data_IF_677506317583
#
_entry.id   IF_677506317583
#
_cell.length_a   1.000
_cell.length_b   1.000
_cell.length_c   1.000
_cell.angle_alpha   90.00
_cell.angle_beta   90.00
_cell.angle_gamma   90.00
#
_symmetry.space_group_name_H-M   'P 1'
#
loop_
_entity.id
_entity.type
_entity.pdbx_description
1 polymer ?
#
# COMPACT_ATOMS: atom_id res chain seq x y z
N UNK A 1 -19.47 14.29 -9.33
CA UNK A 1 -18.73 15.41 -7.92
C UNK A 1 -17.40 15.82 -8.57
N UNK A 2 -16.95 16.38 -8.59
CA UNK A 2 -15.75 16.85 -9.15
C UNK A 2 -14.61 17.17 -7.56
N UNK A 3 -13.83 16.60 -7.63
CA UNK A 3 -12.23 16.19 -6.86
C UNK A 3 -13.13 14.83 -5.64
N UNK A 4 -12.06 14.31 -5.47
CA UNK A 4 -11.80 13.44 -4.07
C UNK A 4 -11.25 14.34 -3.42
N UNK A 5 -12.14 14.36 -1.77
CA UNK A 5 -11.83 14.89 -0.90
C UNK A 5 -10.31 14.67 -0.94
N UNK A 6 -9.50 16.14 -0.68
CA UNK A 6 -7.96 16.00 -0.01
C UNK A 6 -7.65 15.56 1.36
N UNK A 7 -6.83 14.44 1.34
CA UNK A 7 -6.88 13.88 2.79
C UNK A 7 -5.63 14.68 3.14
N UNK A 8 -5.79 14.86 4.80
CA UNK A 8 -4.86 15.90 5.07
C UNK A 8 -3.19 15.25 5.11
N UNK A 9 -3.29 13.98 4.99
CA UNK A 9 -1.81 13.65 5.20
C UNK A 9 -1.48 12.24 3.70
N UNK A 10 -0.57 11.96 3.67
CA UNK A 10 -0.36 10.32 3.07
C UNK A 10 -1.26 9.48 3.30
N UNK A 11 -2.13 8.45 2.62
CA UNK A 11 -3.17 7.69 3.06
C UNK A 11 -2.39 6.35 3.26
N UNK A 12 -2.65 5.45 4.19
CA UNK A 12 -2.58 4.33 4.36
C UNK A 12 -3.66 3.81 3.62
N UNK A 13 -3.05 2.58 3.06
CA UNK A 13 -4.52 2.21 2.27
C UNK A 13 -4.43 0.34 2.33
N UNK A 14 -5.02 -0.30 3.49
CA UNK A 14 -4.49 -1.76 4.18
C UNK A 14 -5.21 -2.94 3.16
N UNK A 15 -3.78 -3.51 2.52
CA UNK A 15 -3.95 -4.78 1.32
C UNK A 15 -4.40 -5.46 1.70
N UNK A 16 -6.11 -5.90 1.81
CA UNK A 16 -6.56 -7.24 2.87
C UNK A 16 -6.39 -8.74 1.78
N UNK A 17 -7.00 -9.66 2.40
CA UNK A 17 -6.83 -10.79 1.91
C UNK A 17 -8.04 -11.17 1.25
N UNK A 18 -8.44 -12.06 0.28
CA UNK A 18 -9.80 -12.80 -0.18
C UNK A 18 -10.80 -13.14 1.19
N UNK A 19 -9.76 -14.28 2.18
CA UNK A 19 -10.07 -14.72 2.94
C UNK A 19 -10.89 -14.00 3.99
N UNK A 20 -10.25 -13.15 4.39
CA UNK A 20 -11.14 -11.69 5.02
C UNK A 20 -12.03 -11.23 4.85
N UNK A 21 -11.85 -11.05 3.54
CA UNK A 21 -13.01 -9.70 2.55
C UNK A 21 -14.48 -10.73 2.48
N UNK A 22 -14.18 -12.32 2.06
CA UNK A 22 -15.28 -13.01 1.96
C UNK A 22 -15.46 -13.62 3.68
N UNK A 23 -15.34 -13.94 4.65
CA UNK A 23 -15.40 -13.92 6.57
C UNK A 23 -16.44 -13.04 6.42
N UNK A 24 -16.28 -11.97 6.46
CA UNK A 24 -16.81 -10.53 6.74
C UNK A 24 -18.42 -10.68 5.92
N UNK A 25 -18.60 -11.10 5.16
CA UNK A 25 -20.06 -11.04 4.28
C UNK A 25 -20.60 -11.93 4.40
N UNK A 26 -19.91 -13.52 4.17
CA UNK A 26 -20.16 -14.61 4.18
C UNK A 26 -20.97 -14.89 5.40
N UNK A 27 -22.21 -15.96 5.20
CA UNK A 27 -23.09 -16.49 5.92
C UNK A 27 -22.76 -17.99 6.04
N UNK A 28 -21.43 -18.30 6.11
CA UNK A 28 -21.18 -19.47 5.98
C UNK A 28 -20.44 -20.11 7.54
N UNK A 29 -20.36 -20.97 8.40
CA UNK A 29 -19.61 -21.50 8.97
C UNK A 29 -19.91 -21.33 10.66
N UNK A 30 -19.29 -22.29 11.05
CA UNK A 30 -19.39 -21.95 12.73
C UNK A 30 -18.33 -21.04 13.09
N UNK A 31 -18.77 -19.73 13.78
CA UNK A 31 -18.37 -18.28 14.00
C UNK A 31 -18.55 -18.33 15.29
N UNK A 32 -17.10 -18.22 15.97
CA UNK A 32 -16.72 -18.26 17.49
C UNK A 32 -16.35 -16.42 17.53
N UNK A 33 -16.74 -15.45 16.84
CA UNK A 33 -16.75 -14.33 17.54
C UNK A 33 -16.83 -13.99 19.46
N UNK A 34 -16.89 -13.43 19.92
CA UNK A 34 -17.26 -13.03 21.09
C UNK A 34 -18.87 -11.87 20.83
N UNK A 35 -19.76 -12.48 21.26
CA UNK A 35 -21.27 -12.91 21.36
C UNK A 35 -21.59 -10.90 21.41
N UNK A 36 -20.59 -10.07 21.60
CA UNK A 36 -20.55 -8.59 21.34
C UNK A 36 -20.17 -7.77 20.04
N UNK A 37 -19.61 -9.25 18.87
CA UNK A 37 -19.04 -8.29 18.11
C UNK A 37 -19.75 -9.62 17.12
N UNK A 38 -19.78 -9.15 15.52
CA UNK A 38 -20.32 -9.82 14.55
C UNK A 38 -19.36 -8.99 13.70
N UNK A 39 -19.27 -10.27 12.31
CA UNK A 39 -18.59 -10.05 11.16
C UNK A 39 -18.69 -8.55 10.50
N UNK A 40 -19.82 -7.90 10.43
CA UNK A 40 -20.08 -6.74 10.00
C UNK A 40 -19.03 -5.41 11.19
N UNK A 41 -19.05 -5.89 12.07
CA UNK A 41 -17.87 -4.95 13.04
C UNK A 41 -16.88 -5.13 12.42
N UNK A 42 -16.42 -6.19 11.67
CA UNK A 42 -14.82 -6.40 11.38
C UNK A 42 -14.55 -6.11 9.84
N UNK A 43 -15.68 -5.50 9.02
CA UNK A 43 -15.74 -4.48 8.17
C UNK A 43 -15.10 -3.15 8.00
N UNK A 44 -13.38 -3.09 7.93
CA UNK A 44 -12.81 -1.91 8.23
C UNK A 44 -13.22 -1.10 6.93
N UNK A 45 -13.59 -1.18 5.95
CA UNK A 45 -14.04 -0.11 4.24
C UNK A 45 -15.62 0.55 4.89
N UNK A 46 -16.27 0.04 5.95
CA UNK A 46 -17.44 0.69 6.28
C UNK A 46 -17.38 2.02 7.07
N UNK A 47 -18.04 2.92 7.12
CA UNK A 47 -17.71 4.35 7.70
C UNK A 47 -18.49 3.41 9.34
N UNK A 48 -17.30 4.16 10.11
CA UNK A 48 -18.33 4.30 11.49
C UNK A 48 -18.37 2.55 11.93
N UNK A 49 -17.74 1.43 11.63
CA UNK A 49 -17.33 0.46 12.09
C UNK A 49 -16.83 0.89 13.87
N UNK A 50 -17.38 -0.09 14.77
CA UNK A 50 -17.04 -0.05 16.26
C UNK A 50 -15.84 -0.65 16.30
N UNK A 51 -15.22 -1.03 15.89
CA UNK A 51 -13.81 -1.73 15.64
C UNK A 51 -12.92 -1.02 14.86
N UNK A 52 -12.87 -1.20 13.73
CA UNK A 52 -11.82 -0.13 12.62
C UNK A 52 -12.23 0.21 11.44
N UNK A 53 -11.98 1.46 11.51
CA UNK A 53 -12.51 2.23 10.17
C UNK A 53 -11.17 3.22 9.03
N UNK A 54 -11.28 2.83 8.06
CA UNK A 54 -10.44 3.39 7.50
C UNK A 54 -11.19 4.53 6.29
N UNK A 55 -10.06 5.56 5.46
CA UNK A 55 -10.33 6.35 4.65
C UNK A 55 -10.36 6.19 3.10
N UNK A 56 -9.54 4.37 2.96
CA UNK A 56 -9.44 3.78 1.64
C UNK A 56 -8.83 3.27 2.18
N UNK A 57 -9.16 1.46 1.34
CA UNK A 57 -8.53 0.28 1.42
C UNK A 57 -7.82 -0.43 0.07
N UNK A 58 -7.15 -1.41 0.09
CA UNK A 58 -6.38 -1.92 -1.27
C UNK A 58 -7.06 -3.46 -1.18
N UNK A 59 -7.19 -4.07 -2.83
CA UNK A 59 -7.70 -5.49 -2.60
C UNK A 59 -6.65 -5.57 -4.22
N UNK A 60 -6.64 -6.66 -4.33
CA UNK A 60 -5.31 -7.83 -5.57
C UNK A 60 -6.65 -7.49 -6.09
N UNK A 61 -6.86 -7.62 -7.67
CA UNK A 61 -7.50 -8.26 -8.64
C UNK A 61 -7.02 -9.98 -8.62
N UNK A 62 -6.21 -10.27 -8.62
CA UNK A 62 -5.32 -11.47 -8.77
C UNK A 62 -5.76 -12.44 -7.44
N UNK A 63 -6.88 -11.87 -6.77
CA UNK A 63 -7.25 -13.00 -5.83
C UNK A 63 -8.62 -13.29 -5.77
N UNK A 64 -9.23 -12.61 -6.78
CA UNK A 64 -10.59 -13.00 -7.60
C UNK A 64 -10.29 -14.25 -8.38
N UNK A 65 -11.16 -15.44 -8.01
CA UNK A 65 -10.61 -16.86 -8.63
C UNK A 65 -11.64 -16.10 -9.99
N UNK A 66 -13.01 -15.78 -9.86
CA UNK A 66 -13.79 -15.99 -11.31
C UNK A 66 -14.22 -13.80 -11.08
N UNK A 67 -13.24 -13.38 -11.83
CA UNK A 67 -13.65 -11.56 -12.00
C UNK A 67 -15.00 -11.80 -13.20
N UNK A 68 -15.16 -12.21 -14.16
CA UNK A 68 -16.61 -12.12 -14.29
C UNK A 68 -17.68 -11.98 -13.79
N UNK A 69 -17.50 -13.03 -12.86
CA UNK A 69 -18.85 -13.57 -11.46
C UNK A 69 -18.05 -13.47 -10.11
N UNK A 70 -17.60 -12.56 -9.55
CA UNK A 70 -16.98 -12.67 -8.24
C UNK A 70 -17.70 -12.91 -6.97
N UNK A 71 -17.47 -13.67 -6.42
CA UNK A 71 -17.77 -14.08 -5.02
C UNK A 71 -18.27 -12.86 -4.35
N UNK A 72 -19.31 -12.94 -3.58
CA UNK A 72 -19.68 -11.68 -2.49
C UNK A 72 -18.50 -11.78 -1.91
N UNK A 73 -17.91 -10.62 -1.72
CA UNK A 73 -16.73 -9.92 -0.36
C UNK A 73 -16.93 -8.33 -0.21
N UNK A 74 -16.15 -7.98 0.90
CA UNK A 74 -16.19 -6.79 1.56
C UNK A 74 -16.15 -5.36 0.59
N UNK A 75 -15.63 -5.73 -1.01
CA UNK A 75 -15.21 -4.70 -2.05
C UNK A 75 -16.36 -5.50 -2.81
N UNK A 76 -17.52 -6.35 -3.05
CA UNK A 76 -18.27 -6.47 -4.11
C UNK A 76 -19.31 -6.17 -3.79
N UNK A 77 -19.59 -6.37 -2.07
CA UNK A 77 -21.01 -5.85 -1.79
C UNK A 77 -21.26 -4.59 -0.74
N UNK A 78 -19.83 -3.63 -0.97
CA UNK A 78 -19.92 -2.27 -0.72
C UNK A 78 -21.23 -1.20 -1.97
N UNK A 79 -21.46 -0.58 -0.44
CA UNK A 79 -21.99 1.07 -1.12
C UNK A 79 -20.78 1.85 -1.27
N UNK A 80 -20.45 2.18 -2.82
CA UNK A 80 -19.12 3.23 -3.11
C UNK A 80 -19.48 4.22 -2.72
N UNK A 81 -20.41 5.06 -2.67
CA UNK A 81 -21.08 6.39 -2.17
C UNK A 81 -20.94 5.70 -0.62
N UNK A 82 -21.02 5.82 0.21
CA UNK A 82 -20.70 5.85 1.65
C UNK A 82 -19.39 4.69 2.11
N UNK A 83 -18.94 3.93 1.64
CA UNK A 83 -17.52 3.36 2.04
C UNK A 83 -16.30 3.94 1.86
N UNK A 84 -15.67 3.21 2.19
CA UNK A 84 -14.15 3.67 1.97
C UNK A 84 -13.76 3.66 0.79
N UNK A 85 -13.25 4.43 0.11
CA UNK A 85 -12.15 4.41 -1.32
C UNK A 85 -11.28 3.28 -1.33
N UNK A 86 -11.73 2.52 -2.72
CA UNK A 86 -11.19 0.86 -2.83
C UNK A 86 -9.94 1.36 -3.81
N UNK A 87 -8.66 0.40 -3.52
CA UNK A 87 -7.65 0.96 -4.64
C UNK A 87 -7.52 -0.49 -5.54
N UNK A 88 -7.57 -1.15 -6.65
CA UNK A 88 -6.55 -2.39 -6.69
C UNK A 88 -5.69 -2.30 -7.60
N UNK A 89 -4.90 -2.80 -6.92
CA UNK A 89 -4.04 -3.72 -7.74
C UNK A 89 -3.91 -4.55 -8.37
N UNK A 90 -3.23 -4.56 -9.72
CA UNK A 90 -3.27 -5.53 -10.69
C UNK A 90 -2.96 -6.55 -10.90
N UNK A 91 -2.42 -7.09 -9.61
CA UNK A 91 -1.89 -8.48 -9.90
C UNK A 91 -0.62 -9.01 -10.31
N UNK A 92 0.36 -7.77 -10.28
CA UNK A 92 1.53 -7.94 -11.19
C UNK A 92 2.47 -8.67 -10.04
N UNK A 93 2.44 -9.03 -8.61
CA UNK A 93 2.92 -9.48 -7.54
C UNK A 93 2.57 -11.18 -7.80
N UNK A 94 1.80 -11.51 -8.45
CA UNK A 94 1.18 -12.60 -8.63
C UNK A 94 1.90 -13.36 -10.56
N UNK A 95 1.32 -12.40 -10.77
CA UNK A 95 2.00 -12.36 -12.37
C UNK A 95 3.63 -12.60 -12.50
N UNK A 96 4.27 -11.97 -11.64
CA UNK A 96 5.49 -12.07 -11.24
C UNK A 96 6.15 -13.59 -10.58
N UNK A 97 5.24 -14.45 -10.35
CA UNK A 97 5.62 -15.78 -9.87
C UNK A 97 4.60 -17.05 -10.50
N UNK A 98 4.38 -16.52 -11.71
CA UNK A 98 3.62 -17.13 -12.99
C UNK A 98 1.94 -17.71 -11.97
N UNK A 99 2.01 -17.36 -11.29
CA UNK A 99 0.47 -16.92 -10.75
C UNK A 99 -0.66 -16.96 -11.28
N UNK A 100 -0.64 -15.91 -12.26
CA UNK A 100 -1.76 -15.19 -12.88
C UNK A 100 -0.95 -15.21 -14.02
N UNK A 101 -1.73 -14.92 -15.30
CA UNK A 101 -0.74 -15.05 -16.46
C UNK A 101 -1.51 -13.42 -17.09
N UNK A 102 -0.79 -12.42 -17.51
CA UNK A 102 -1.03 -11.27 -17.94
C UNK A 102 -1.27 -10.46 -19.16
N UNK A 103 -2.14 -11.66 -19.51
CA UNK A 103 -2.82 -11.73 -21.35
C UNK A 103 -3.93 -10.70 -21.20
N UNK A 104 -4.27 -10.65 -22.34
CA UNK A 104 -5.49 -10.18 -23.09
C UNK A 104 -6.64 -10.27 -22.27
N UNK A 105 -7.45 -11.47 -21.94
CA UNK A 105 -8.40 -12.07 -21.45
C UNK A 105 -8.29 -11.55 -19.89
N UNK A 106 -7.06 -11.52 -18.96
CA UNK A 106 -7.20 -11.13 -17.84
C UNK A 106 -7.19 -9.59 -17.39
N UNK A 107 -6.61 -9.14 -18.49
CA UNK A 107 -6.24 -7.38 -18.66
C UNK A 107 -7.97 -6.80 -18.61
N UNK A 108 -8.51 -7.71 -20.03
CA UNK A 108 -9.98 -7.26 -19.79
C UNK A 108 -10.78 -7.23 -18.85
N UNK A 109 -10.77 -8.93 -18.47
CA UNK A 109 -11.66 -9.22 -16.66
C UNK A 109 -11.15 -8.25 -15.83
N UNK A 110 -9.93 -7.92 -15.45
CA UNK A 110 -9.77 -6.83 -14.62
C UNK A 110 -10.12 -5.50 -14.98
N UNK A 111 -10.08 -5.01 -16.01
CA UNK A 111 -10.68 -3.89 -16.52
C UNK A 111 -12.53 -4.23 -15.98
N UNK A 112 -13.32 -4.77 -15.90
CA UNK A 112 -14.57 -5.09 -15.52
C UNK A 112 -14.62 -4.90 -14.74
N UNK A 113 -13.68 -5.64 -14.25
CA UNK A 113 -13.63 -5.68 -12.48
C UNK A 113 -13.37 -4.14 -11.92
N UNK A 114 -12.97 -3.42 -12.10
CA UNK A 114 -12.17 -2.27 -11.95
C UNK A 114 -13.68 -1.53 -12.28
N UNK A 115 -14.45 -1.53 -13.00
CA UNK A 115 -14.82 -0.53 -13.39
C UNK A 115 -16.22 -0.45 -12.41
N UNK A 116 -16.47 -2.33 -12.38
CA UNK A 116 -18.20 -2.45 -11.33
C UNK A 116 -17.32 -1.51 -9.65
N UNK A 117 -16.46 -2.26 -9.54
CA UNK A 117 -16.20 -2.50 -8.10
C UNK A 117 -15.13 -1.40 -7.54
N UNK A 118 -14.05 -0.80 -8.14
CA UNK A 118 -13.27 -0.13 -7.74
C UNK A 118 -13.01 1.65 -8.14
N UNK A 119 -12.58 2.49 -7.29
CA UNK A 119 -12.38 3.93 -7.34
C UNK A 119 -10.82 4.42 -7.99
N UNK A 120 -10.05 3.46 -7.48
CA UNK A 120 -8.72 3.78 -8.37
C UNK A 120 -8.62 2.23 -9.13
N UNK A 121 -7.85 2.08 -10.57
CA UNK A 121 -7.45 1.13 -10.48
C UNK A 121 -5.62 1.31 -10.43
N UNK A 122 -4.73 0.20 -10.54
CA UNK A 122 -3.49 0.39 -10.80
C UNK A 122 -3.46 -0.71 -11.86
N UNK A 123 -2.52 0.47 -12.91
CA UNK A 123 -2.62 -0.62 -14.25
C UNK A 123 -1.76 -1.82 -14.40
N UNK A 124 -1.80 -3.26 -14.88
CA UNK A 124 -1.15 -4.14 -14.98
C UNK A 124 0.13 -4.06 -15.37
N UNK A 125 1.09 -4.42 -14.61
CA UNK A 125 2.56 -4.58 -15.11
C UNK A 125 3.23 -6.07 -14.39
N UNK A 126 4.21 -6.50 -14.66
CA UNK A 126 5.35 -6.90 -14.29
C UNK A 126 6.21 -6.46 -13.30
N UNK A 127 6.69 -6.57 -12.13
CA UNK A 127 7.49 -5.78 -10.97
C UNK A 127 8.84 -6.76 -11.81
N UNK A 128 10.33 -5.81 -12.02
CA UNK A 128 11.86 -6.38 -12.45
C UNK A 128 12.04 -6.99 -11.44
N UNK A 129 11.36 -7.30 -9.71
CA UNK A 129 12.00 -8.44 -9.19
C UNK A 129 11.62 -9.70 -9.54
N UNK A 130 10.78 -10.22 -10.57
CA UNK A 130 10.36 -11.50 -11.49
C UNK A 130 12.24 -11.99 -11.99
N UNK A 131 12.65 -10.70 -12.60
CA UNK A 131 13.81 -11.54 -13.27
C UNK A 131 15.06 -10.93 -11.75
N UNK A 132 15.32 -10.09 -10.71
CA UNK A 132 16.10 -10.16 -10.07
C UNK A 132 16.16 -11.25 -8.97
N UNK A 133 14.76 -12.17 -8.93
CA UNK A 133 14.49 -12.94 -7.61
C UNK A 133 14.65 -14.27 -8.44
N UNK A 134 14.80 -14.09 -9.97
CA UNK A 134 14.36 -15.85 -10.93
C UNK A 134 13.02 -16.31 -10.27
N UNK A 135 11.99 -14.88 -9.85
CA UNK A 135 10.54 -15.83 -9.00
C UNK A 135 9.72 -16.33 -10.35
N UNK A 136 9.61 -16.40 -11.86
CA UNK A 136 9.48 -16.71 -12.84
C UNK A 136 9.70 -17.13 -13.96
N UNK A 137 9.38 -18.20 -14.25
CA UNK A 137 9.56 -19.00 -15.67
C UNK A 137 9.68 -18.10 -17.09
N UNK A 138 8.47 -17.37 -17.26
CA UNK A 138 7.85 -16.79 -18.03
C UNK A 138 8.77 -15.40 -18.67
N UNK A 139 9.03 -14.12 -17.42
CA UNK A 139 9.78 -13.07 -17.25
C UNK A 139 10.78 -13.31 -17.30
N UNK A 140 12.21 -13.40 -17.93
CA UNK A 140 13.57 -13.55 -17.55
C UNK A 140 14.35 -12.58 -17.94
N UNK A 141 13.91 -11.09 -18.77
CA UNK A 141 14.41 -9.96 -18.86
C UNK A 141 13.80 -8.93 -18.65
N UNK A 142 14.66 -7.66 -17.71
CA UNK A 142 13.99 -6.42 -17.85
C UNK A 142 12.86 -6.27 -19.03
N UNK A 143 13.23 -6.60 -20.02
CA UNK A 143 12.60 -6.48 -21.65
C UNK A 143 11.34 -6.96 -21.26
N UNK A 144 11.39 -8.65 -20.83
CA UNK A 144 10.06 -9.36 -21.06
C UNK A 144 9.23 -8.47 -19.79
N UNK A 145 9.16 -7.79 -18.80
CA UNK A 145 8.84 -6.91 -17.77
C UNK A 145 7.75 -5.71 -18.37
N UNK A 146 8.93 -5.08 -19.31
CA UNK A 146 8.22 -3.81 -19.70
C UNK A 146 7.75 -3.84 -20.81
N UNK A 147 7.73 -4.55 -21.59
CA UNK A 147 6.91 -5.00 -22.60
C UNK A 147 5.80 -5.78 -22.66
N UNK A 148 5.25 -6.54 -21.89
CA UNK A 148 4.53 -6.93 -21.50
C UNK A 148 3.29 -6.01 -20.25
N UNK A 149 4.17 -4.64 -19.63
CA UNK A 149 3.77 -3.87 -18.85
C UNK A 149 2.91 -2.79 -20.33
N UNK A 150 3.67 -2.69 -21.09
CA UNK A 150 3.71 -1.65 -22.05
C UNK A 150 1.97 -2.09 -23.35
N UNK A 151 2.11 -3.57 -23.31
CA UNK A 151 1.22 -4.18 -23.57
C UNK A 151 -0.22 -3.97 -22.86
N UNK A 152 -0.20 -4.02 -21.47
CA UNK A 152 -1.38 -3.76 -20.80
C UNK A 152 -1.69 -2.51 -20.59
N UNK A 153 -0.80 -1.71 -20.75
CA UNK A 153 -1.32 -0.12 -20.96
C UNK A 153 -1.53 0.01 -21.90
N UNK A 154 -1.71 -0.61 -23.34
CA UNK A 154 -2.14 -0.36 -24.69
C UNK A 154 -3.63 -0.98 -24.47
N UNK A 155 -3.69 -2.12 -24.20
CA UNK A 155 -5.05 -2.74 -23.81
C UNK A 155 -5.68 -1.97 -23.10
N UNK A 156 -5.68 -1.14 -21.78
CA UNK A 156 -6.07 -0.34 -20.75
C UNK A 156 -6.52 0.87 -21.48
N UNK A 157 -5.57 1.09 -22.05
CA UNK A 157 -6.06 2.95 -22.96
C UNK A 157 -7.26 2.30 -23.90
N UNK A 158 -7.41 1.24 -25.17
CA UNK A 158 -8.15 0.88 -25.82
C UNK A 158 -9.19 0.54 -25.45
N UNK A 159 -9.40 0.40 -24.38
CA UNK A 159 -10.56 -0.41 -23.23
C UNK A 159 -11.45 0.65 -22.59
N UNK A 160 -10.51 2.04 -21.82
CA UNK A 160 -10.77 3.22 -21.45
C UNK A 160 -11.58 4.28 -22.34
N UNK A 161 -10.73 4.38 -23.69
CA UNK A 161 -11.35 5.18 -24.88
C UNK A 161 -12.81 5.11 -24.92
N UNK A 162 -13.01 3.76 -25.18
CA UNK A 162 -14.77 3.33 -25.27
C UNK A 162 -15.68 3.21 -24.67
N UNK A 163 -15.09 4.52 -22.86
CA UNK A 163 -16.26 4.55 -22.11
C UNK A 163 -16.88 6.30 -22.02
N UNK A 164 -17.60 6.34 -21.71
CA UNK A 164 -17.98 7.61 -21.25
C UNK A 164 -18.12 7.94 -20.01
N UNK A 165 -17.89 7.46 -18.53
CA UNK A 165 -17.00 7.64 -18.01
C UNK A 165 -15.88 6.85 -17.96
N UNK A 166 -14.54 7.80 -18.34
CA UNK A 166 -13.66 6.65 -18.29
C UNK A 166 -12.97 6.09 -16.38
N UNK A 167 -12.39 4.92 -16.42
CA UNK A 167 -11.69 4.36 -15.25
C UNK A 167 -10.61 5.51 -14.85
N UNK A 168 -10.05 5.45 -13.61
CA UNK A 168 -9.39 6.02 -13.18
C UNK A 168 -8.17 4.87 -12.96
N UNK A 169 -7.22 5.30 -13.88
CA UNK A 169 -6.13 4.29 -13.85
C UNK A 169 -4.90 5.30 -13.09
N UNK A 170 -4.08 3.96 -12.33
CA UNK A 170 -2.59 4.77 -12.36
C UNK A 170 -1.59 3.97 -12.98
N UNK A 171 -0.93 4.43 -13.70
CA UNK A 171 0.30 3.94 -14.34
C UNK A 171 1.49 3.12 -13.09
N UNK A 172 2.46 2.10 -13.87
CA UNK A 172 2.69 1.69 -12.71
C UNK A 172 4.62 2.03 -13.21
N UNK A 173 5.20 2.83 -12.34
CA UNK A 173 6.57 2.95 -12.64
C UNK A 173 7.56 1.91 -12.06
N UNK A 174 8.31 1.22 -12.75
CA UNK A 174 9.37 0.01 -11.94
C UNK A 174 10.66 0.35 -11.73
N UNK A 175 11.22 -0.35 -11.72
CA UNK A 175 12.68 -0.56 -11.97
C UNK A 175 13.87 -1.30 -11.09
N UNK A 176 14.67 -1.58 -11.33
CA UNK A 176 15.29 -2.57 -10.36
C UNK A 176 17.16 -1.38 -10.04
N UNK A 177 16.79 -0.84 -11.33
CA UNK A 177 18.43 0.28 -10.80
C UNK A 177 17.14 1.89 -11.43
N UNK A 178 17.89 2.63 -11.43
CA UNK A 178 17.48 3.89 -11.69
C UNK A 178 17.63 3.95 -13.50
N UNK A 179 18.79 3.55 -14.20
CA UNK A 179 18.85 3.19 -15.71
C UNK A 179 17.69 2.35 -16.09
N UNK A 180 17.30 1.91 -15.49
CA UNK A 180 16.23 0.67 -15.77
C UNK A 180 15.11 1.30 -15.97
N UNK A 181 14.83 2.54 -14.34
CA UNK A 181 13.45 3.08 -13.84
C UNK A 181 13.50 4.10 -14.85
N UNK A 182 14.51 4.73 -15.24
CA UNK A 182 14.21 5.75 -16.83
C UNK A 182 13.95 5.42 -18.41
N UNK A 183 14.62 4.21 -18.44
CA UNK A 183 14.09 3.12 -19.29
C UNK A 183 12.65 3.23 -19.17
N UNK A 184 12.17 2.21 -18.22
CA UNK A 184 10.90 2.52 -18.00
C UNK A 184 9.85 3.38 -18.32
N UNK A 185 10.08 4.67 -17.26
CA UNK A 185 9.52 5.76 -17.37
C UNK A 185 9.19 6.42 -18.99
N UNK A 186 10.79 6.42 -19.82
CA UNK A 186 10.31 6.87 -21.32
C UNK A 186 9.32 5.77 -21.63
N UNK A 187 9.42 4.50 -21.87
CA UNK A 187 8.04 3.65 -22.66
C UNK A 187 6.99 4.17 -21.73
N UNK A 188 6.61 4.79 -20.71
CA UNK A 188 4.94 4.62 -19.92
C UNK A 188 4.89 5.77 -19.92
N UNK A 189 5.70 6.85 -20.24
CA UNK A 189 5.12 8.61 -19.79
C UNK A 189 4.25 8.70 -20.68
N UNK A 190 4.11 8.41 -22.12
CA UNK A 190 2.96 8.85 -23.35
C UNK A 190 1.76 8.20 -23.05
N UNK A 191 1.48 7.73 -22.00
CA UNK A 191 0.34 6.96 -21.47
C UNK A 191 -0.25 8.06 -20.61
N UNK A 192 -1.43 9.05 -20.95
CA UNK A 192 -1.83 9.55 -19.66
C UNK A 192 -3.11 9.07 -18.82
N UNK A 193 -2.47 8.69 -18.08
CA UNK A 193 -3.24 7.70 -16.81
C UNK A 193 -3.49 9.23 -15.67
N UNK A 194 -4.31 8.45 -14.86
CA UNK A 194 -5.63 9.25 -13.65
C UNK A 194 -3.86 9.80 -12.80
N UNK A 195 -2.94 8.81 -12.43
CA UNK A 195 -1.71 9.58 -11.83
C UNK A 195 -1.07 8.31 -11.83
N UNK A 196 0.11 7.86 -10.91
CA UNK A 196 1.33 6.83 -10.51
C UNK A 196 1.31 5.83 -9.61
N UNK A 197 1.42 4.46 -9.69
CA UNK A 197 2.05 3.99 -8.85
C UNK A 197 3.83 3.77 -8.91
N UNK A 198 4.42 3.86 -7.30
CA UNK A 198 5.43 4.13 -7.64
C UNK A 198 5.90 2.70 -6.65
N UNK A 199 7.01 1.36 -7.60
CA UNK A 199 7.61 0.89 -7.03
C UNK A 199 8.85 0.84 -7.32
N UNK A 200 9.59 -0.47 -7.03
CA UNK A 200 11.23 -1.09 -7.42
C UNK A 200 11.85 0.11 -7.02
N UNK A 201 13.35 0.47 -7.15
CA UNK A 201 14.26 1.05 -6.59
C UNK A 201 13.21 3.03 -6.55
N UNK A 202 12.85 2.99 -6.78
CA UNK A 202 11.61 4.86 -7.03
C UNK A 202 11.28 5.01 -5.81
N UNK A 203 10.99 3.48 -5.49
CA UNK A 203 10.14 3.61 -3.66
C UNK A 203 11.14 3.03 -3.01
N UNK A 204 11.70 2.06 -3.38
CA UNK A 204 13.40 1.72 -2.07
C UNK A 204 14.11 2.97 -1.71
N UNK A 205 14.86 3.99 -2.79
CA UNK A 205 15.47 5.18 -2.33
C UNK A 205 14.42 6.22 -2.47
N UNK A 206 14.88 7.42 -1.52
CA UNK A 206 14.26 8.81 -1.53
C UNK A 206 15.08 9.48 -2.32
N UNK A 207 16.16 9.40 -2.50
CA UNK A 207 16.79 10.10 -3.63
C UNK A 207 16.53 9.68 -5.35
N UNK A 208 16.05 8.50 -5.31
CA UNK A 208 15.33 8.35 -6.97
C UNK A 208 14.04 8.65 -6.45
N UNK A 209 13.76 8.29 -6.10
CA UNK A 209 12.31 8.97 -5.70
C UNK A 209 12.05 10.59 -6.05
N UNK A 210 13.33 11.23 -5.45
CA UNK A 210 12.92 12.89 -6.25
C UNK A 210 13.48 12.88 -7.59
N UNK A 211 14.39 12.27 -7.81
CA UNK A 211 15.07 12.12 -9.01
C UNK A 211 13.48 11.62 -10.22
N UNK A 212 12.33 11.37 -10.15
CA UNK A 212 11.40 10.37 -10.81
C UNK A 212 10.45 11.10 -11.07
N UNK A 213 10.57 12.50 -9.30
CA UNK A 213 9.41 13.42 -9.06
C UNK A 213 9.84 14.20 -9.87
N UNK A 214 10.68 14.82 -9.86
CA UNK A 214 11.42 15.89 -11.01
C UNK A 214 11.16 15.85 -12.14
N UNK A 215 11.19 14.61 -12.46
CA UNK A 215 10.94 14.20 -14.55
C UNK A 215 9.49 14.28 -14.61
N UNK A 216 8.60 13.95 -13.42
CA UNK A 216 6.87 13.88 -13.27
C UNK A 216 6.42 15.27 -13.69
N UNK A 217 7.49 16.09 -13.02
CA UNK A 217 7.21 17.89 -12.70
C UNK A 217 7.64 18.48 -14.25
N UNK A 218 8.65 17.98 -15.13
CA UNK A 218 9.47 18.37 -16.23
C UNK A 218 8.36 18.46 -17.10
N UNK A 219 7.94 17.06 -17.16
CA UNK A 219 7.22 16.35 -18.36
C UNK A 219 5.43 16.87 -17.85
N UNK A 220 5.31 17.48 -17.13
CA UNK A 220 4.12 17.96 -16.80
C UNK A 220 2.98 17.61 -16.25
N UNK A 221 3.30 16.37 -15.58
CA UNK A 221 2.23 15.34 -14.75
C UNK A 221 1.28 15.57 -14.12
N UNK A 222 1.68 17.17 -13.19
CA UNK A 222 1.09 17.81 -12.05
C UNK A 222 0.47 18.82 -13.15
N UNK A 223 0.35 19.25 -14.00
CA UNK A 223 -0.49 20.25 -15.00
C UNK A 223 -1.74 19.60 -15.45
N UNK A 224 -2.86 19.90 -14.02
CA UNK A 224 -4.08 19.13 -14.31
C UNK A 224 -5.00 19.27 -13.05
N UNK A 225 -6.11 18.84 -13.35
CA UNK A 225 -7.04 19.25 -11.95
C UNK A 225 -7.25 18.10 -10.81
N UNK A 226 -6.70 17.17 -11.12
CA UNK A 226 -6.46 15.88 -10.04
C UNK A 226 -5.65 15.11 -10.94
N UNK A 227 -4.95 14.58 -9.33
CA UNK A 227 -3.81 13.08 -9.86
C UNK A 227 -4.07 12.45 -8.31
N UNK A 228 -3.31 11.36 -8.59
CA UNK A 228 -3.53 10.47 -7.26
C UNK A 228 -1.58 9.41 -7.53
N UNK A 229 -1.16 9.53 -6.43
CA UNK A 229 0.35 8.86 -6.08
C UNK A 229 0.31 7.71 -5.26
N UNK A 230 0.71 6.33 -5.81
CA UNK A 230 0.63 5.35 -4.75
C UNK A 230 1.73 4.63 -4.58
N UNK A 231 2.21 4.25 -3.04
CA UNK A 231 3.52 3.78 -3.16
C UNK A 231 3.30 1.94 -2.97
N UNK A 232 4.03 1.57 -3.67
CA UNK A 232 3.22 -0.03 -3.35
C UNK A 232 3.84 -0.38 -2.44
N UNK A 233 3.60 -1.37 -1.34
CA UNK A 233 4.38 -2.34 -0.43
C UNK A 233 5.20 -1.64 0.17
N UNK A 234 4.54 -0.51 1.22
CA UNK A 234 5.36 0.25 2.05
C UNK A 234 4.13 0.30 3.74
N UNK A 235 4.97 -0.23 4.36
CA UNK A 235 4.19 -0.47 5.87
C UNK A 235 4.58 0.11 7.22
N UNK A 236 5.95 1.10 6.82
CA UNK A 236 6.78 1.52 8.04
C UNK A 236 6.19 2.92 8.24
N UNK A 237 6.77 3.32 9.81
CA UNK A 237 5.92 4.65 10.04
C UNK A 237 7.00 5.80 9.89
N UNK A 238 8.40 5.55 9.23
CA UNK A 238 9.81 6.46 8.65
C UNK A 238 8.69 7.34 7.73
N UNK A 239 8.20 5.95 6.14
CA UNK A 239 7.58 6.46 4.99
C UNK A 239 6.03 6.91 5.38
N UNK A 240 5.24 6.53 6.21
CA UNK A 240 4.22 7.55 6.11
C UNK A 240 4.79 8.79 6.50
N UNK A 241 5.44 9.60 7.15
CA UNK A 241 5.79 10.62 7.40
C UNK A 241 6.55 11.20 6.31
N UNK A 242 7.60 10.35 5.42
CA UNK A 242 8.09 10.93 4.51
C UNK A 242 7.14 11.61 3.32
N UNK A 243 6.14 10.26 3.18
CA UNK A 243 4.82 10.63 2.14
C UNK A 243 4.25 11.85 2.74
N UNK A 244 3.42 11.86 3.42
CA UNK A 244 3.02 13.00 3.95
C UNK A 244 3.86 14.34 3.73
N UNK A 245 4.86 14.29 3.96
CA UNK A 245 6.03 15.69 3.51
C UNK A 245 6.17 15.58 1.86
N UNK A 246 6.36 14.71 1.44
CA UNK A 246 6.32 14.99 -0.05
C UNK A 246 4.69 15.38 -0.60
N UNK A 247 3.82 14.85 0.07
CA UNK A 247 2.01 15.40 -0.76
C UNK A 247 2.09 16.72 0.02
N UNK A 248 2.96 17.26 0.96
CA UNK A 248 2.35 18.74 1.34
C UNK A 248 3.42 19.39 0.62
N UNK A 249 5.05 19.34 -0.16
CA UNK A 249 5.60 19.96 -0.71
C UNK A 249 5.21 20.14 -2.18
N UNK A 250 4.44 19.28 -2.62
CA UNK A 250 3.99 19.10 -3.99
C UNK A 250 2.51 20.07 -4.26
N UNK A 251 1.89 19.98 -2.90
CA UNK A 251 0.63 20.73 -3.29
C UNK A 251 0.81 22.26 -2.47
N UNK A 252 2.11 22.43 -1.95
CA UNK A 252 2.92 23.61 -1.74
C UNK A 252 3.18 24.26 -3.22
N UNK A 253 3.47 23.66 -4.02
CA UNK A 253 4.21 23.61 -5.61
C UNK A 253 2.85 23.78 -6.69
N UNK A 254 1.91 23.00 -6.24
CA UNK A 254 0.85 23.09 -6.95
C UNK A 254 -0.47 23.28 -6.13
N UNK A 255 -0.56 24.74 -5.91
CA UNK A 255 -1.98 24.32 -5.40
C UNK A 255 -3.04 24.28 -5.84
N UNK A 256 -3.17 24.41 -7.13
CA UNK A 256 -4.65 24.02 -8.09
C UNK A 256 -4.79 22.76 -8.07
N UNK A 257 -3.87 21.98 -8.13
CA UNK A 257 -4.20 20.51 -8.03
C UNK A 257 -4.69 19.81 -6.69
N UNK A 258 -5.88 18.66 -7.00
CA UNK A 258 -6.23 18.12 -6.15
C UNK A 258 -5.41 16.52 -6.02
N UNK A 259 -4.53 16.91 -5.44
CA UNK A 259 -3.26 15.48 -5.03
C UNK A 259 -3.59 14.77 -3.80
N UNK A 260 -3.81 13.15 -3.93
CA UNK A 260 -3.09 12.57 -3.27
C UNK A 260 -2.42 11.54 -3.19
N UNK A 261 -1.54 11.48 -2.02
CA UNK A 261 -0.61 10.47 -1.59
C UNK A 261 -1.14 9.03 -0.83
N UNK A 262 -1.26 7.87 -1.78
CA UNK A 262 -1.61 6.53 -0.75
C UNK A 262 -0.32 5.52 -0.54
N UNK A 263 -0.46 4.73 -0.05
CA UNK A 263 0.61 3.76 0.07
C UNK A 263 -0.31 2.72 0.89
N UNK A 264 0.53 1.64 0.42
CA UNK A 264 -0.18 0.07 1.53
C UNK A 264 0.53 -1.14 1.81
N UNK A 265 -0.01 -2.13 2.77
CA UNK A 265 0.40 -2.90 3.16
C UNK A 265 -0.24 -4.16 3.61
N UNK A 266 -0.27 -5.45 3.05
CA UNK A 266 -0.52 -6.60 3.34
C UNK A 266 -0.80 -7.35 4.97
N UNK A 267 0.77 -6.22 5.86
CA UNK A 267 0.91 -7.38 7.11
C UNK A 267 0.09 -7.35 7.79
N UNK A 268 -0.76 -5.91 8.05
CA UNK A 268 -1.95 -6.45 8.98
C UNK A 268 -2.89 -7.72 8.82
N UNK A 269 -2.91 -8.57 7.56
CA UNK A 269 -3.89 -9.64 6.95
C UNK A 269 -3.08 -10.94 7.30
N UNK A 270 -1.94 -10.41 6.70
CA UNK A 270 -1.06 -11.91 5.86
C UNK A 270 0.11 -12.04 7.00
N UNK A 271 0.45 -11.38 8.18
CA UNK A 271 1.48 -11.40 9.65
C UNK A 271 1.31 -12.89 10.41
N UNK A 272 -0.40 -12.60 10.58
CA UNK A 272 -0.61 -13.62 11.65
C UNK A 272 -0.22 -15.61 11.07
N UNK A 273 -0.79 -15.15 9.54
CA UNK A 273 -1.17 -16.69 8.72
C UNK A 273 0.60 -17.24 8.52
N UNK A 274 1.51 -16.20 8.32
CA UNK A 274 2.69 -16.27 7.85
C UNK A 274 3.27 -16.60 9.13
N UNK A 275 3.61 -16.34 10.32
CA UNK A 275 4.27 -16.39 11.18
C UNK A 275 4.16 -16.25 12.85
N UNK A 276 2.59 -16.65 12.65
CA UNK A 276 1.79 -16.78 14.13
C UNK A 276 1.80 -15.58 15.01
N UNK A 277 2.34 -14.25 14.52
CA UNK A 277 3.01 -13.34 15.18
C UNK A 277 1.15 -11.68 15.20
N UNK A 278 0.93 -11.18 16.22
CA UNK A 278 0.26 -10.36 16.80
C UNK A 278 0.73 -9.00 16.96
N UNK A 279 0.52 -7.73 16.87
CA UNK A 279 0.81 -6.32 17.43
C UNK A 279 0.72 -6.54 18.94
N UNK A 280 1.60 -5.28 20.01
CA UNK A 280 1.75 -5.58 20.91
C UNK A 280 1.34 -3.98 21.46
N UNK A 281 2.37 -3.77 21.38
CA UNK A 281 2.66 -1.78 21.61
C UNK A 281 3.31 -1.03 20.67
N UNK A 282 3.04 0.58 20.61
CA UNK A 282 4.38 1.60 19.36
C UNK A 282 5.13 2.16 19.96
N UNK A 283 6.35 1.82 19.75
CA UNK A 283 7.72 2.72 19.88
C UNK A 283 7.75 3.69 19.52
N UNK A 284 7.71 5.38 19.47
CA UNK A 284 7.87 6.11 18.69
C UNK A 284 9.12 7.19 19.68
N UNK A 285 10.30 6.49 20.52
CA UNK A 285 11.28 6.51 20.81
C UNK A 285 12.49 7.00 19.57
N UNK A 286 13.11 6.10 19.18
CA UNK A 286 14.16 5.43 18.95
C UNK A 286 13.60 5.33 17.11
N UNK A 287 13.70 4.39 16.93
CA UNK A 287 13.50 3.16 16.01
C UNK A 287 12.04 3.78 14.81
N UNK A 288 10.85 3.69 15.73
CA UNK A 288 9.58 4.03 15.25
C UNK A 288 8.72 2.64 14.69
N UNK A 289 8.90 1.75 15.88
CA UNK A 289 8.61 0.42 15.28
C UNK A 289 6.90 0.12 16.11
N UNK A 290 6.12 -1.14 15.33
CA UNK A 290 5.18 -1.59 16.13
C UNK A 290 5.78 -3.36 16.67
N UNK A 291 5.65 -2.84 18.12
CA UNK A 291 6.37 -4.30 18.50
C UNK A 291 5.19 -5.78 18.14
N UNK A 292 5.73 -6.78 18.42
CA UNK A 292 5.31 -8.20 18.31
C UNK A 292 5.02 -8.81 18.92
N UNK A 293 4.28 -9.85 19.12
CA UNK A 293 4.39 -11.18 20.04
C UNK A 293 3.73 -12.33 19.14
N UNK A 294 3.94 -13.52 20.01
CA UNK A 294 2.84 -15.02 18.85
C UNK A 294 2.38 -15.35 19.89
N UNK A 295 0.84 -15.52 19.23
CA UNK A 295 -0.27 -16.54 19.34
C UNK A 295 0.45 -17.80 20.29
N UNK A 296 -0.13 -18.03 21.19
CA UNK A 296 0.59 -19.20 21.80
C UNK A 296 -0.67 -20.28 22.29
N UNK A 297 -0.57 -21.10 20.94
CA UNK A 297 -1.78 -22.03 20.66
C UNK A 297 -2.48 -23.07 22.16
N UNK A 298 -1.31 -23.72 22.19
CA UNK A 298 -1.54 -24.64 23.37
C UNK A 298 -2.23 -23.99 24.81
N UNK A 299 -1.64 -22.25 25.16
CA UNK A 299 -1.87 -22.17 26.19
C UNK A 299 -3.01 -21.34 25.79
N UNK A 300 -3.53 -20.58 25.07
CA UNK A 300 -4.72 -19.77 24.42
C UNK A 300 -6.28 -20.19 24.46
N UNK A 301 -5.67 -22.01 23.95
CA UNK A 301 -6.58 -22.27 23.23
C UNK A 301 -8.40 -22.45 25.04
N UNK A 302 -9.56 -22.06 24.63
CA UNK A 302 -10.63 -22.38 25.65
C UNK A 302 -10.09 -21.54 26.60
N UNK A 303 -9.27 -20.20 26.56
CA UNK A 303 -8.79 -19.73 27.84
C UNK A 303 -9.69 -18.15 28.29
N UNK A 304 -10.07 -17.92 29.31
CA UNK A 304 -10.87 -16.39 29.87
C UNK A 304 -10.19 -15.50 29.72
N UNK A 305 -8.72 -15.78 29.63
CA UNK A 305 -7.44 -14.55 29.88
C UNK A 305 -7.92 -13.24 28.34
N UNK A 306 -7.91 -12.02 29.37
CA UNK A 306 -7.80 -10.63 28.02
C UNK A 306 -6.98 -11.27 27.21
N UNK A 307 -6.70 -10.62 26.10
CA UNK A 307 -6.07 -10.50 24.94
C UNK A 307 -4.97 -9.77 26.15
N UNK A 308 -3.49 -10.18 25.21
CA UNK A 308 -1.97 -10.05 25.90
C UNK A 308 -2.02 -8.63 25.31
N UNK A 309 -2.66 -7.82 24.56
CA UNK A 309 -2.36 -6.35 24.14
C UNK A 309 -3.76 -5.15 24.70
N UNK A 310 -3.57 -4.29 25.10
CA UNK A 310 -4.51 -3.28 24.84
C UNK A 310 -4.75 -2.37 24.19
N UNK A 311 -3.88 -2.13 22.88
CA UNK A 311 -3.46 -1.60 21.65
C UNK A 311 -4.69 -1.32 20.74
N UNK A 312 -5.85 -1.91 20.44
CA UNK A 312 -6.90 -1.76 19.16
C UNK A 312 -8.56 -1.85 20.27
N UNK A 313 -9.17 -1.25 19.43
CA UNK A 313 -10.39 -1.78 19.73
C UNK A 313 -11.07 -3.18 20.12
N UNK A 314 -10.97 -4.12 19.39
CA UNK A 314 -11.03 -5.74 19.08
C UNK A 314 -10.08 -6.10 20.13
N UNK A 315 -8.93 -5.62 20.57
CA UNK A 315 -7.92 -6.77 21.90
C UNK A 315 -8.64 -5.96 23.39
N UNK A 316 -9.31 -4.91 23.42
CA UNK A 316 -10.10 -4.55 24.61
C UNK A 316 -11.46 -5.65 25.07
N UNK A 317 -12.31 -6.35 23.90
CA UNK A 317 -13.28 -6.72 24.00
C UNK A 317 -13.07 -8.44 23.28
N UNK A 318 -11.58 -8.84 23.06
CA UNK A 318 -11.63 -10.18 23.03
C UNK A 318 -10.79 -10.71 24.21
N UNK A 319 -10.79 -12.40 24.26
CA UNK A 319 -10.17 -12.92 25.31
C UNK A 319 -9.07 -13.98 23.98
N UNK A 320 -7.84 -14.31 24.47
CA UNK A 320 -6.99 -15.73 24.10
C UNK A 320 -8.06 -17.12 23.39
N UNK A 321 -8.67 -17.23 24.44
CA UNK A 321 -10.29 -18.45 23.66
C UNK A 321 -11.36 -17.61 23.21
N UNK A 322 -11.22 -16.62 22.29
CA UNK A 322 -12.06 -15.71 21.15
C UNK A 322 -10.72 -16.43 19.92
N UNK A 323 -9.85 -16.48 20.00
CA UNK A 323 -8.90 -16.66 18.99
C UNK A 323 -8.78 -18.21 18.73
N UNK A 324 -8.01 -18.73 19.69
CA UNK A 324 -7.89 -20.19 19.62
C UNK A 324 -8.72 -21.13 20.52
N UNK A 325 -9.90 -21.92 19.77
CA UNK A 325 -10.33 -22.13 20.41
C UNK A 325 -10.47 -24.41 19.95
N UNK A 326 -10.94 -24.82 20.74
CA UNK A 326 -10.88 -26.88 20.89
C UNK A 326 -11.66 -27.08 19.62
N UNK A 327 -11.08 -27.64 18.71
CA UNK A 327 -12.06 -28.52 17.53
C UNK A 327 -13.10 -29.10 18.54
N UNK A 328 -13.86 -30.03 17.35
CA UNK A 328 -14.97 -31.69 17.92
C UNK A 328 -13.98 -32.46 18.74
N UNK A 329 -12.67 -32.36 18.13
CA UNK A 329 -11.61 -33.94 18.74
C UNK A 329 -10.87 -33.34 19.69
N UNK A 330 -11.18 -31.86 20.29
CA UNK A 330 -9.73 -30.92 21.35
C UNK A 330 -9.17 -30.90 21.01
N UNK A 331 -8.65 -30.66 19.96
CA UNK A 331 -7.25 -29.93 19.20
C UNK A 331 -7.49 -28.44 19.53
N UNK A 332 -6.19 -27.70 19.94
CA UNK A 332 -6.37 -26.33 19.46
C UNK A 332 -6.22 -25.94 18.02
N UNK A 333 -7.14 -25.11 17.93
CA UNK A 333 -7.26 -24.66 16.91
C UNK A 333 -7.74 -23.21 16.65
N UNK A 334 -6.80 -22.24 15.73
CA UNK A 334 -7.47 -20.94 15.39
C UNK A 334 -8.03 -20.77 14.58
N UNK A 335 -9.58 -20.85 14.08
CA UNK A 335 -10.52 -20.84 12.65
C UNK A 335 -10.25 -19.24 12.30
N UNK A 336 -11.21 -19.59 11.08
CA UNK A 336 -10.98 -18.19 10.10
C UNK A 336 -11.91 -16.85 11.15
N UNK A 337 -12.43 -16.98 12.14
CA UNK A 337 -13.04 -16.29 12.96
C UNK A 337 -11.81 -15.50 13.52
N UNK A 338 -11.23 -16.12 14.36
CA UNK A 338 -9.81 -15.95 15.18
C UNK A 338 -8.64 -15.24 14.12
N UNK A 339 -8.72 -15.73 13.50
CA UNK A 339 -7.11 -14.92 12.13
C UNK A 339 -8.10 -13.94 11.85
N UNK A 340 -9.36 -13.77 11.74
CA UNK A 340 -10.01 -11.75 10.96
C UNK A 340 -9.79 -11.38 12.13
N UNK A 341 -10.51 -12.01 13.84
CA UNK A 341 -9.81 -11.01 14.94
C UNK A 341 -8.44 -10.38 14.86
N UNK A 342 -7.80 -11.10 14.80
CA UNK A 342 -5.44 -10.93 14.65
C UNK A 342 -5.71 -10.28 13.63
N UNK A 343 -6.21 -10.34 12.58
CA UNK A 343 -6.28 -8.59 11.77
C UNK A 343 -6.64 -7.95 11.34
N UNK A 344 -7.74 -8.08 12.32
CA UNK A 344 -8.71 -6.27 13.04
C UNK A 344 -7.88 -5.47 13.68
N UNK A 345 -7.58 -6.79 14.52
CA UNK A 345 -6.63 -5.90 16.10
C UNK A 345 -5.62 -5.45 15.40
N UNK A 346 -4.50 -6.13 14.31
CA UNK A 346 -3.60 -5.43 13.66
C UNK A 346 -3.67 -4.44 13.27
N UNK A 347 -4.53 -4.34 12.05
CA UNK A 347 -4.50 -3.14 11.47
C UNK A 347 -5.06 -1.82 12.25
N UNK A 348 -6.35 -2.54 13.16
CA UNK A 348 -6.19 -1.08 14.37
C UNK A 348 -5.04 -0.48 14.98
N UNK A 349 -3.88 -1.22 15.64
CA UNK A 349 -2.53 -1.08 15.94
C UNK A 349 -2.00 0.13 14.75
N UNK A 350 -1.93 -0.85 13.44
CA UNK A 350 -1.23 -0.26 12.60
C UNK A 350 -1.79 1.61 12.26
N UNK A 351 -3.02 1.77 11.93
CA UNK A 351 -3.76 2.89 11.92
C UNK A 351 -3.33 3.69 12.89
N UNK A 352 -3.65 3.02 14.26
CA UNK A 352 -3.03 4.45 15.27
C UNK A 352 -1.27 4.42 15.30
N UNK A 353 -0.51 3.66 15.20
CA UNK A 353 0.50 4.09 14.67
C UNK A 353 0.93 5.20 14.13
N UNK A 354 0.43 4.83 12.56
CA UNK A 354 0.46 5.86 11.64
C UNK A 354 0.01 6.74 12.03
N UNK A 355 -1.03 7.29 12.41
CA UNK A 355 -1.46 8.34 12.99
C UNK A 355 -0.49 9.25 14.26
N UNK A 356 -0.41 8.37 14.97
CA UNK A 356 0.70 8.98 16.31
C UNK A 356 1.59 9.38 15.84
N UNK A 357 2.44 8.57 14.34
CA UNK A 357 3.48 9.25 13.54
C UNK A 357 3.31 10.47 12.88
N UNK A 358 2.49 10.84 12.17
CA UNK A 358 2.20 11.83 11.29
C UNK A 358 1.84 13.15 12.82
N UNK A 359 0.76 12.80 13.67
CA UNK A 359 0.83 13.82 14.56
C UNK A 359 2.04 14.21 15.32
N UNK A 360 2.74 13.34 15.09
CA UNK A 360 4.12 13.94 15.82
C UNK A 360 4.48 15.41 14.69
N UNK A 361 4.67 14.64 13.29
CA UNK A 361 5.27 15.76 12.71
C UNK A 361 4.45 17.29 12.53
N UNK A 362 2.84 16.87 12.63
CA UNK A 362 2.24 18.04 12.45
C UNK A 362 2.28 19.01 14.08
N UNK A 363 2.28 18.30 15.32
CA UNK A 363 2.97 19.15 16.35
C UNK A 363 4.27 19.96 16.26
N UNK A 364 5.46 19.16 15.73
CA UNK A 364 6.37 19.59 15.80
C UNK A 364 6.36 20.84 14.29
N UNK A 365 5.84 20.66 13.55
CA UNK A 365 5.53 21.53 12.81
C UNK A 365 4.77 23.52 13.24
N UNK A 366 3.65 22.84 14.26
CA UNK A 366 3.06 24.06 14.74
C UNK A 366 3.55 24.41 15.99
N UNK A 367 4.81 23.72 16.59
CA UNK A 367 5.46 24.33 17.60
C UNK A 367 6.50 24.81 17.76
N UNK A 368 6.92 24.95 16.05
CA UNK A 368 7.99 25.28 15.23
C UNK A 368 9.41 24.50 15.78
N UNK A 369 9.41 23.12 16.56
CA UNK A 369 10.18 22.32 17.27
C UNK A 369 10.20 20.95 16.62
N UNK A 370 10.23 20.57 15.74
CA UNK A 370 10.63 19.33 15.24
C UNK A 370 11.53 18.26 16.19
N UNK A 371 12.96 18.61 16.39
CA UNK A 371 13.40 17.61 17.31
C UNK A 371 13.11 17.62 18.50
N UNK A 372 12.20 17.58 18.93
CA UNK A 372 11.24 17.21 20.34
C UNK A 372 10.26 16.12 19.82
N UNK A 373 10.14 15.87 18.49
CA UNK A 373 8.99 14.95 18.04
C UNK A 373 9.20 13.99 17.11
N UNK A 374 10.63 14.32 16.53
CA UNK A 374 10.82 13.62 15.00
C UNK A 374 12.55 13.38 14.96
N UNK A 375 12.92 12.23 14.79
CA UNK A 375 14.70 12.01 14.93
C UNK A 375 14.84 13.01 13.60
N UNK A 376 16.21 13.04 13.73
CA UNK A 376 17.23 14.21 13.23
C UNK A 376 17.40 13.78 11.96
N UNK A 377 17.24 12.39 11.56
CA UNK A 377 17.47 11.65 10.25
C UNK A 377 16.30 11.96 9.56
N UNK A 378 15.02 11.95 10.10
CA UNK A 378 13.75 12.45 9.06
C UNK A 378 13.31 14.00 9.06
N UNK A 379 14.09 14.76 10.00
CA UNK A 379 13.86 16.27 9.76
C UNK A 379 14.70 16.92 8.68
N UNK A 380 16.12 16.05 8.70
CA UNK A 380 17.07 16.37 7.64
C UNK A 380 16.50 15.99 6.22
N UNK A 381 15.92 14.60 6.33
CA UNK A 381 15.13 13.97 5.40
C UNK A 381 13.84 15.05 4.57
N UNK A 382 13.02 15.44 5.89
CA UNK A 382 11.74 16.00 4.97
C UNK A 382 12.34 17.69 4.77
N UNK A 383 13.59 18.27 5.20
CA UNK A 383 14.35 19.39 4.63
C UNK A 383 14.43 19.05 3.89
N UNK A 384 15.34 18.29 2.85
CA UNK A 384 15.97 18.31 1.44
C UNK A 384 14.56 18.19 0.58
N UNK A 385 13.79 16.91 0.70
CA UNK A 385 12.35 17.17 -0.25
C UNK A 385 10.91 18.25 0.03
N UNK A 386 11.54 18.69 0.87
CA UNK A 386 10.94 20.32 0.94
C UNK A 386 11.02 20.92 0.01
N UNK A 387 12.83 21.35 0.35
CA UNK A 387 13.81 22.27 -1.02
C UNK A 387 13.37 21.82 -2.34
N UNK A 388 13.90 20.25 -2.73
CA UNK A 388 13.89 20.04 -3.84
C UNK A 388 12.68 20.02 -4.18
N UNK A 389 11.42 19.88 -4.24
CA UNK A 389 9.93 19.82 -4.69
C UNK A 389 9.37 21.02 -5.04
N UNK A 390 10.07 22.08 -4.16
CA UNK A 390 9.03 23.35 -4.28
C UNK A 390 10.24 24.10 -5.03
N UNK A 391 11.17 24.32 -5.31
CA UNK A 391 12.04 24.58 -6.36
C UNK A 391 11.52 25.06 -7.71
N UNK A 392 11.23 26.33 -7.98
CA UNK A 392 11.40 26.69 -9.45
C UNK A 392 12.11 26.23 -10.62
N UNK A 393 13.24 26.43 -10.42
CA UNK A 393 14.43 26.32 -11.22
C UNK A 393 15.01 24.77 -11.49
N UNK A 394 14.67 24.01 -12.47
CA UNK A 394 14.90 22.50 -12.37
C UNK A 394 16.28 22.17 -12.25
N UNK A 395 17.54 23.17 -12.26
CA UNK A 395 18.89 22.87 -12.29
C UNK A 395 19.17 23.04 -11.03
N UNK A 396 18.43 24.21 -10.22
CA UNK A 396 18.00 24.27 -8.71
C UNK A 396 18.12 23.14 -8.03
N UNK A 397 16.73 22.54 -8.10
CA UNK A 397 15.95 21.50 -7.40
C UNK A 397 16.76 20.29 -7.94
N UNK A 398 17.81 20.01 -9.06
CA UNK A 398 18.84 18.94 -9.00
C UNK A 398 20.14 19.08 -8.31
N UNK A 399 20.76 20.34 -8.36
CA UNK A 399 21.40 20.79 -7.45
C UNK A 399 21.67 20.83 -6.17
N UNK A 400 20.30 20.80 -5.20
CA UNK A 400 19.98 20.73 -4.16
C UNK A 400 19.62 19.35 -3.79
N UNK A 401 19.26 18.69 -4.82
CA UNK A 401 18.87 16.71 -4.42
C UNK A 401 20.41 16.15 -4.29
N UNK A 402 21.17 16.55 -5.29
CA UNK A 402 23.11 16.00 -4.92
C UNK A 402 23.82 16.44 -3.99
N UNK A 403 23.26 17.84 -3.64
CA UNK A 403 23.96 18.58 -2.45
C UNK A 403 24.13 17.96 -1.16
N UNK A 404 22.79 17.68 -1.01
CA UNK A 404 21.91 17.04 0.45
C UNK A 404 21.99 15.54 0.07
N UNK A 405 22.12 14.64 -0.58
CA UNK A 405 21.55 13.11 -1.03
C UNK A 405 21.55 12.25 0.21
N UNK A 406 22.89 12.72 1.21
CA UNK A 406 23.55 12.09 1.89
C UNK A 406 21.99 11.98 3.01
N UNK A 407 21.49 12.95 3.51
CA UNK A 407 20.53 13.39 4.12
C UNK A 407 19.55 12.41 4.06
N UNK A 408 19.41 11.80 2.41
CA UNK A 408 18.58 10.70 2.49
C UNK A 408 18.86 9.69 2.81
N UNK A 409 19.74 9.12 2.13
CA UNK A 409 20.62 8.00 2.19
C UNK A 409 20.25 7.41 3.83
N UNK A 410 20.32 7.75 4.61
CA UNK A 410 20.17 7.13 6.03
C UNK A 410 18.18 6.09 6.38
N UNK A 411 17.09 6.94 5.31
CA UNK A 411 16.11 6.33 5.34
C UNK A 411 15.29 5.50 4.27
N UNK A 412 16.72 5.13 2.83
CA UNK A 412 16.12 4.17 1.76
C UNK A 412 15.81 2.75 2.70
N UNK A 413 15.31 1.60 2.41
CA UNK A 413 15.10 0.71 2.77
C UNK A 413 16.44 -0.42 2.32
N UNK A 414 17.39 -0.20 3.56
CA UNK A 414 18.64 -0.76 3.06
C UNK A 414 18.55 -2.13 3.16
N UNK A 415 17.45 -2.75 3.59
CA UNK A 415 17.25 -4.04 2.97
C UNK A 415 17.33 -4.94 1.69
N UNK A 416 16.77 -3.77 0.87
CA UNK A 416 16.21 -4.07 -0.57
C UNK A 416 17.07 -3.11 -1.71
N UNK A 417 17.43 -2.17 -1.18
CA UNK A 417 18.80 -1.41 -2.08
C UNK A 417 20.24 -1.81 -1.78
N UNK A 418 20.95 -2.68 -0.87
CA UNK A 418 21.77 -3.61 -0.78
C UNK A 418 22.10 -4.63 -1.86
N UNK A 419 20.78 -4.99 -2.37
CA UNK A 419 21.13 -6.23 -3.59
C UNK A 419 21.15 -5.78 -4.86
N UNK A 420 20.54 -4.38 -5.29
CA UNK A 420 20.35 -3.72 -6.21
C UNK A 420 21.36 -2.48 -6.76
N UNK A 421 22.42 -2.22 -5.53
CA UNK A 421 23.87 -1.51 -6.48
C UNK A 421 25.03 -2.18 -7.33
N UNK A 422 24.68 -3.50 -7.56
CA UNK A 422 25.35 -4.51 -8.39
C UNK A 422 25.51 -4.39 -9.62
N UNK A 423 25.95 -3.34 -10.62
CA UNK A 423 25.94 -3.40 -11.93
C UNK A 423 25.83 -4.44 -12.73
N UNK A 424 25.15 -4.72 -13.74
CA UNK A 424 25.47 -6.07 -14.50
C UNK A 424 27.32 -6.22 -15.01
N UNK A 425 27.81 -7.18 -14.97
CA UNK A 425 29.24 -7.30 -15.02
C UNK A 425 29.19 -7.26 -16.64
N UNK A 426 29.57 -6.77 -17.45
CA UNK A 426 29.52 -6.66 -18.81
C UNK A 426 30.71 -8.12 -19.38
N UNK A 427 29.26 -9.42 -19.75
CA UNK A 427 30.42 -10.49 -20.51
C UNK A 427 31.03 -10.06 -21.52
N UNK A 428 31.94 -10.26 -21.37
CA UNK A 428 33.46 -10.26 -22.21
C UNK A 428 32.81 -11.20 -23.53
#
# INVERSE_FOLDING_TARGET
>A
MPYFKQLSDAIHTPATTIDYSQFVVEDVGDTFLPSTVTKEDLNFIKPNSPLVSVDAGLMSVAQISNLQNPKENMITCRDKKQSALVISDSGGFSAARDIVDMNRQFIEESFAFSKNYIDIAIAGDIPTFAVEQKTSVIYKTFDDCLQTTVGALEIIKELNQAQQEPVKFLNVIQGATQAEGDIWYEDIKQYDCFGYAISGIQRDSVKYLLIRMLALIAGGKFNRDETWLHFLGVGNLTYAVLLTVLLDALRARFPKLALNISYDSSTAFTMNPKSGDFYTDIDLSDNWTINKDKVVVKDWVDSNKTFPSQSSAVSKIITEGNVVISDPYGKPTMYESGKCLIANHNLGVQMNAIKQANDRLRKGEHENNLAKYLPDTLIKARKVIWDVITEKDPKKAEALLYNHSDNLRALDDVSKVVNKTKAPRAKK
#
